data_IF_361986940653
#
_entry.id   IF_361986940653
#
_cell.length_a   1.000
_cell.length_b   1.000
_cell.length_c   1.000
_cell.angle_alpha   90.00
_cell.angle_beta   90.00
_cell.angle_gamma   90.00
#
_symmetry.space_group_name_H-M   'P 1'
#
loop_
_entity.id
_entity.type
_entity.pdbx_description
1 polymer ?
#
# COMPACT_ATOMS: atom_id res chain seq x y z
N UNK A 1 1.03 1.94 -14.88
CA UNK A 1 -0.06 0.63 -15.21
C UNK A 1 -1.23 1.00 -14.49
N UNK A 2 -2.00 0.41 -16.07
CA UNK A 2 -3.42 0.66 -15.84
C UNK A 2 -4.57 -1.04 -16.03
N UNK A 3 -5.13 -0.29 -16.04
CA UNK A 3 -6.47 -1.42 -16.43
C UNK A 3 -7.19 -1.02 -17.50
N UNK A 4 -8.20 -1.68 -18.35
CA UNK A 4 -8.97 -1.13 -19.49
C UNK A 4 -9.99 -1.94 -19.36
N UNK A 5 -11.45 -1.75 -18.49
CA UNK A 5 -12.85 -2.66 -18.55
C UNK A 5 -12.20 -3.74 -17.60
N UNK A 6 -11.40 -3.64 -16.36
CA UNK A 6 -11.03 -5.12 -15.89
C UNK A 6 -12.47 -5.84 -14.97
N UNK A 7 -12.20 -6.90 -15.46
CA UNK A 7 -13.42 -8.02 -15.07
C UNK A 7 -12.49 -9.24 -14.56
N UNK A 8 -13.37 -9.50 -12.80
CA UNK A 8 -12.35 -10.03 -12.33
C UNK A 8 -13.22 -11.23 -11.21
N UNK A 9 -13.08 -12.23 -11.32
CA UNK A 9 -13.96 -13.64 -10.31
C UNK A 9 -13.58 -14.18 -9.87
N UNK A 10 -14.21 -15.47 -9.00
CA UNK A 10 -14.38 -17.15 -8.90
C UNK A 10 -14.75 -17.54 -9.06
N UNK A 11 -14.14 -18.55 -9.43
CA UNK A 11 -15.51 -19.39 -10.19
C UNK A 11 -16.43 -18.92 -11.09
N UNK A 12 -17.83 -18.97 -10.61
CA UNK A 12 -18.62 -18.71 -11.36
C UNK A 12 -19.36 -17.30 -10.59
N UNK A 13 -18.69 -16.55 -9.84
CA UNK A 13 -18.90 -15.40 -8.84
C UNK A 13 -17.53 -14.21 -9.35
N UNK A 14 -18.54 -12.78 -10.24
CA UNK A 14 -17.84 -11.76 -10.69
C UNK A 14 -17.42 -10.99 -9.63
N UNK A 15 -16.71 -10.54 -8.76
CA UNK A 15 -15.95 -9.80 -7.79
C UNK A 15 -15.94 -8.26 -8.04
N UNK A 16 -15.13 -7.92 -9.54
CA UNK A 16 -15.09 -6.59 -10.29
C UNK A 16 -15.74 -6.93 -11.22
N UNK A 17 -16.39 -5.89 -11.54
CA UNK A 17 -16.84 -5.75 -13.22
C UNK A 17 -16.82 -3.93 -13.54
N UNK A 18 -15.90 -4.25 -14.56
CA UNK A 18 -15.71 -2.88 -15.88
C UNK A 18 -14.55 -1.56 -15.07
N UNK A 19 -13.84 -2.10 -14.47
CA UNK A 19 -12.80 -1.59 -13.54
C UNK A 19 -11.71 -0.97 -14.67
N UNK A 20 -11.41 0.09 -14.93
CA UNK A 20 -10.58 1.11 -15.26
C UNK A 20 -9.85 2.31 -14.60
N UNK A 21 -8.66 1.73 -13.63
CA UNK A 21 -7.95 2.06 -13.17
C UNK A 21 -6.24 2.92 -13.73
N UNK A 22 -5.82 3.43 -12.84
CA UNK A 22 -4.63 3.94 -13.53
C UNK A 22 -3.54 4.00 -11.99
N UNK A 23 -2.34 3.55 -12.02
CA UNK A 23 -1.67 3.57 -11.29
C UNK A 23 0.13 4.38 -11.96
N UNK A 24 -0.14 5.98 -11.65
CA UNK A 24 0.63 6.85 -11.97
C UNK A 24 2.16 6.18 -12.14
N UNK A 25 2.82 6.53 -13.01
CA UNK A 25 4.35 6.30 -12.76
C UNK A 25 5.39 7.20 -11.55
N UNK A 26 5.92 6.41 -10.63
CA UNK A 26 6.78 7.17 -9.72
C UNK A 26 5.66 7.66 -8.78
N UNK A 27 4.34 7.22 -8.87
CA UNK A 27 3.45 7.92 -7.70
C UNK A 27 3.39 6.58 -6.88
N UNK A 28 2.55 6.99 -5.34
CA UNK A 28 2.05 6.25 -4.30
C UNK A 28 0.45 6.42 -4.75
N UNK A 29 -0.19 5.11 -5.33
CA UNK A 29 -1.39 4.54 -5.35
C UNK A 29 -2.33 3.84 -4.07
N UNK A 30 -3.67 4.44 -3.25
CA UNK A 30 -3.62 3.51 -2.33
C UNK A 30 -5.15 3.29 -3.07
N UNK A 31 -5.57 2.31 -2.68
CA UNK A 31 -6.84 1.37 -2.59
C UNK A 31 -7.59 0.92 -1.92
N UNK A 32 -8.62 1.74 -1.46
CA UNK A 32 -9.46 1.79 -0.07
C UNK A 32 -10.89 1.83 -0.25
N UNK A 33 -11.57 0.67 0.60
CA UNK A 33 -13.03 0.70 0.09
C UNK A 33 -13.11 -0.38 1.69
N UNK A 34 -14.89 -0.94 1.75
CA UNK A 34 -15.11 -1.72 2.86
C UNK A 34 -14.30 -3.22 2.49
N UNK A 35 -14.32 -4.27 3.30
CA UNK A 35 -14.12 -5.22 3.18
C UNK A 35 -14.75 -6.22 2.39
N UNK A 36 -14.35 -6.96 1.66
CA UNK A 36 -14.89 -7.85 0.55
C UNK A 36 -15.01 -6.79 -1.13
N UNK A 37 -14.90 -5.59 -0.87
CA UNK A 37 -15.61 -4.75 -2.15
C UNK A 37 -14.33 -5.10 -3.19
N UNK A 38 -13.23 -6.40 -3.11
CA UNK A 38 -12.36 -6.26 -4.15
C UNK A 38 -11.20 -6.27 -4.86
N UNK A 39 -10.60 -5.45 -3.19
CA UNK A 39 -9.09 -4.30 -3.14
C UNK A 39 -8.12 -5.89 -3.75
N UNK A 40 -7.76 -6.64 -2.75
CA UNK A 40 -6.77 -7.52 -2.73
C UNK A 40 -6.96 -8.40 -4.51
N UNK A 41 -8.03 -8.49 -4.31
CA UNK A 41 -8.45 -9.16 -5.77
C UNK A 41 -7.97 -8.61 -7.39
N UNK A 42 -8.26 -7.13 -7.25
CA UNK A 42 -7.72 -6.36 -8.56
C UNK A 42 -6.44 -6.30 -7.72
N UNK A 43 -5.97 -5.89 -6.55
CA UNK A 43 -4.15 -5.94 -6.39
C UNK A 43 -3.29 -7.52 -7.23
N UNK A 44 -4.20 -8.49 -6.66
CA UNK A 44 -3.98 -9.96 -7.00
C UNK A 44 -3.59 -9.97 -8.42
N UNK A 45 -4.90 -9.61 -9.70
CA UNK A 45 -4.82 -9.49 -10.62
C UNK A 45 -3.98 -8.70 -11.59
N UNK A 46 -3.76 -7.48 -10.65
CA UNK A 46 -2.20 -6.55 -11.32
C UNK A 46 -1.03 -7.01 -11.04
N UNK A 47 -0.83 -8.09 -9.95
CA UNK A 47 0.31 -8.90 -9.69
C UNK A 47 0.47 -10.19 -10.52
N UNK A 48 -0.80 -10.42 -11.28
CA UNK A 48 -0.38 -11.48 -12.88
C UNK A 48 -0.94 -12.71 -11.55
N UNK A 49 -1.30 -12.59 -10.45
CA UNK A 49 -1.57 -13.95 -9.54
C UNK A 49 -2.93 -14.19 -9.91
N UNK A 50 -4.14 -13.56 -10.58
CA UNK A 50 -5.26 -13.75 -10.70
C UNK A 50 -5.54 -13.20 -12.09
N UNK A 51 -5.96 -14.30 -12.93
CA UNK A 51 -6.12 -13.79 -14.19
C UNK A 51 -7.43 -13.62 -14.31
N UNK A 52 -7.49 -12.66 -15.01
CA UNK A 52 -8.74 -11.44 -15.51
C UNK A 52 -10.46 -12.47 -16.57
N UNK A 53 -11.32 -12.42 -15.96
CA UNK A 53 -12.34 -13.00 -16.57
C UNK A 53 -12.60 -11.80 -17.83
N UNK A 54 -12.38 -10.41 -18.06
CA UNK A 54 -12.10 -10.03 -18.66
C UNK A 54 -11.86 -8.72 -18.88
N UNK A 55 -11.41 -8.01 -19.80
CA UNK A 55 -10.70 -6.49 -20.09
C UNK A 55 -9.18 -7.13 -20.09
N UNK A 56 -8.08 -5.69 -19.91
CA UNK A 56 -6.94 -6.13 -20.09
C UNK A 56 -6.79 -4.99 -18.56
N UNK A 57 -4.97 -5.57 -18.17
CA UNK A 57 -3.89 -5.10 -17.70
C UNK A 57 -2.85 -4.88 -18.31
N UNK A 58 -1.98 -3.12 -18.32
CA UNK A 58 -1.30 -2.70 -19.10
C UNK A 58 -0.19 -2.17 -18.17
N UNK A 59 1.01 -2.73 -18.56
CA UNK A 59 2.26 -2.46 -17.84
C UNK A 59 2.99 -1.80 -19.07
N UNK A 60 3.29 -0.79 -19.03
CA UNK A 60 3.63 0.53 -20.06
C UNK A 60 3.04 0.48 -21.28
N UNK A 61 1.66 -0.24 -21.52
CA UNK A 61 1.06 -0.19 -23.04
C UNK A 61 1.07 -1.50 -23.28
N UNK A 62 1.79 -2.27 -22.80
CA UNK A 62 1.68 -3.82 -22.87
C UNK A 62 1.04 -4.50 -22.11
N UNK A 63 -0.21 -5.49 -22.70
CA UNK A 63 -0.85 -6.46 -21.82
C UNK A 63 -0.12 -7.28 -21.05
N UNK A 64 0.22 -7.38 -20.04
CA UNK A 64 0.97 -8.04 -18.85
C UNK A 64 0.57 -9.88 -19.29
N UNK A 65 -0.73 -10.04 -19.73
CA UNK A 65 -1.48 -11.63 -19.94
C UNK A 65 -0.34 -12.18 -21.45
N UNK A 66 -0.19 -10.90 -22.27
CA UNK A 66 0.62 -12.03 -23.26
C UNK A 66 2.17 -11.74 -22.85
N UNK A 67 2.68 -11.41 -21.91
CA UNK A 67 4.35 -10.85 -21.22
C UNK A 67 4.78 -12.41 -21.14
N UNK A 68 5.86 -12.77 -21.06
CA UNK A 68 6.91 -14.49 -20.08
C UNK A 68 6.29 -13.14 -18.92
N UNK A 69 5.81 -14.73 -17.95
CA UNK A 69 6.34 -14.89 -16.48
C UNK A 69 7.35 -13.87 -16.06
N UNK A 70 8.30 -14.12 -16.46
CA UNK A 70 9.47 -13.70 -15.67
C UNK A 70 10.00 -12.45 -16.13
N UNK A 71 9.35 -11.84 -17.31
CA UNK A 71 9.60 -10.81 -17.67
C UNK A 71 8.69 -9.37 -16.73
N UNK A 72 7.88 -9.73 -17.01
CA UNK A 72 6.66 -9.30 -15.50
C UNK A 72 7.29 -9.54 -14.28
N UNK A 73 7.96 -10.79 -13.87
CA UNK A 73 8.66 -10.56 -12.22
C UNK A 73 9.93 -9.48 -12.43
N UNK A 74 10.22 -9.13 -13.60
CA UNK A 74 11.67 -7.89 -13.30
C UNK A 74 11.35 -6.38 -13.40
N UNK A 75 9.85 -6.35 -13.91
CA UNK A 75 9.23 -5.06 -13.64
C UNK A 75 8.70 -4.98 -12.52
N UNK A 76 8.02 -6.18 -12.00
CA UNK A 76 6.63 -5.97 -10.92
C UNK A 76 7.29 -6.60 -10.17
N UNK A 77 6.96 -6.12 -8.50
CA UNK A 77 7.37 -6.72 -7.17
C UNK A 77 5.95 -6.53 -6.63
N UNK A 78 5.43 -8.05 -5.82
CA UNK A 78 4.48 -7.62 -5.29
C UNK A 78 4.63 -8.52 -3.84
N UNK A 79 4.68 -7.77 -2.49
CA UNK A 79 3.95 -8.28 -1.08
C UNK A 79 2.97 -8.92 -1.03
N UNK A 80 2.04 -10.02 -0.44
CA UNK A 80 0.58 -10.54 -0.57
C UNK A 80 0.53 -10.24 1.13
N UNK A 81 -0.44 -10.18 1.27
CA UNK A 81 -1.44 -9.83 2.81
C UNK A 81 -0.61 -10.75 4.11
N UNK A 82 0.15 -12.01 4.12
CA UNK A 82 0.62 -12.98 4.80
C UNK A 82 1.23 -13.83 3.97
N UNK A 83 2.31 -13.43 3.27
CA UNK A 83 3.83 -14.62 3.19
C UNK A 83 3.89 -15.39 4.14
N UNK A 84 3.37 -16.75 3.44
CA UNK A 84 4.23 -17.84 4.73
C UNK A 84 5.66 -17.71 5.13
N UNK A 85 6.38 -17.57 5.94
CA UNK A 85 7.66 -17.24 6.14
C UNK A 85 8.43 -18.71 6.46
N UNK A 86 9.38 -18.85 5.76
CA UNK A 86 10.31 -20.27 5.74
C UNK A 86 10.61 -20.43 6.89
N UNK A 87 10.56 -22.04 7.97
CA UNK A 87 11.67 -21.64 8.67
C UNK A 87 13.37 -22.20 8.28
N UNK A 88 14.15 -21.66 9.49
CA UNK A 88 14.98 -22.18 8.99
C UNK A 88 16.22 -21.05 7.72
N UNK A 89 15.45 -19.94 7.55
CA UNK A 89 16.13 -19.06 6.36
C UNK A 89 16.16 -18.29 7.40
N UNK A 90 17.65 -17.51 7.12
CA UNK A 90 17.83 -16.27 7.25
C UNK A 90 17.35 -15.09 6.80
N UNK A 91 17.59 -13.97 6.97
CA UNK A 91 17.08 -12.63 6.33
C UNK A 91 17.37 -12.15 5.06
N UNK A 92 18.91 -12.32 4.96
CA UNK A 92 19.69 -12.30 3.75
C UNK A 92 19.19 -13.51 2.98
N UNK A 93 19.18 -14.37 3.05
CA UNK A 93 18.93 -15.65 2.40
C UNK A 93 17.25 -15.17 1.69
N UNK A 94 16.03 -15.30 2.95
CA UNK A 94 15.05 -14.61 2.29
C UNK A 94 15.20 -13.31 1.38
N UNK A 95 15.63 -12.51 1.62
CA UNK A 95 16.25 -11.17 0.43
C UNK A 95 16.56 -11.85 -0.33
N UNK A 96 17.70 -12.62 -0.68
CA UNK A 96 17.83 -13.57 -1.98
C UNK A 96 17.18 -14.33 -3.08
N UNK A 97 15.57 -13.95 -2.41
CA UNK A 97 14.79 -14.78 -3.09
C UNK A 97 13.86 -14.40 -4.25
N UNK A 98 14.12 -12.78 -3.77
CA UNK A 98 13.51 -11.41 -4.57
C UNK A 98 14.37 -11.87 -6.03
N UNK A 99 15.76 -12.39 -6.20
CA UNK A 99 16.38 -12.40 -7.26
C UNK A 99 16.37 -13.95 -8.35
N UNK A 100 15.73 -14.26 -7.69
CA UNK A 100 14.57 -15.67 -8.74
C UNK A 100 14.56 -15.23 -10.16
N UNK A 101 13.57 -13.79 -10.53
CA UNK A 101 13.36 -13.43 -11.67
C UNK A 101 15.07 -13.08 -12.75
N UNK A 102 16.03 -12.80 -11.97
CA UNK A 102 16.92 -12.26 -12.27
C UNK A 102 17.64 -13.76 -12.83
N UNK A 103 18.11 -14.56 -12.17
CA UNK A 103 18.91 -15.73 -12.09
C UNK A 103 18.65 -16.75 -13.04
N UNK A 104 19.44 -17.51 -13.70
CA UNK A 104 19.37 -18.69 -14.03
C UNK A 104 19.22 -19.78 -13.22
N UNK A 105 18.19 -21.38 -13.81
CA UNK A 105 17.87 -22.52 -13.54
C UNK A 105 20.01 -22.42 -12.99
N UNK A 106 19.44 -22.97 -11.62
CA UNK A 106 21.48 -23.73 -11.11
C UNK A 106 22.32 -22.56 -11.19
N UNK A 107 22.24 -21.34 -11.27
CA UNK A 107 23.29 -20.11 -11.21
C UNK A 107 23.56 -19.91 -9.44
N UNK A 108 24.90 -19.77 -9.27
CA UNK A 108 25.18 -18.84 -7.98
C UNK A 108 24.93 -17.67 -8.53
N UNK A 109 24.05 -16.70 -7.58
CA UNK A 109 24.32 -15.38 -7.22
C UNK A 109 24.98 -14.77 -7.96
N UNK A 110 24.85 -13.83 -9.02
CA UNK A 110 26.05 -12.72 -9.49
C UNK A 110 26.36 -11.88 -9.02
N UNK A 111 27.21 -10.82 -8.64
CA UNK A 111 27.82 -9.79 -8.45
C UNK A 111 26.38 -8.53 -8.56
N UNK A 112 25.79 -8.44 -9.03
CA UNK A 112 24.77 -7.64 -9.29
C UNK A 112 23.35 -8.68 -8.50
N UNK A 113 23.23 -9.82 -7.88
CA UNK A 113 22.68 -10.26 -7.49
C UNK A 113 22.48 -9.79 -5.79
N UNK A 114 24.10 -10.27 -5.58
CA UNK A 114 24.70 -9.51 -4.09
C UNK A 114 24.67 -8.25 -3.80
N UNK A 115 25.33 -7.53 -4.59
CA UNK A 115 24.75 -5.98 -4.83
C UNK A 115 23.58 -5.43 -4.55
N UNK A 116 22.16 -6.16 -5.14
CA UNK A 116 21.17 -5.62 -4.81
C UNK A 116 20.75 -6.52 -3.87
N UNK A 117 20.74 -7.67 -3.06
CA UNK A 117 20.69 -7.85 -1.79
C UNK A 117 21.20 -7.09 -0.93
N UNK A 118 22.26 -6.44 -0.89
CA UNK A 118 22.76 -5.60 0.28
C UNK A 118 22.54 -3.87 0.51
N UNK A 119 21.78 -3.67 -1.07
CA UNK A 119 21.19 -2.46 -1.00
C UNK A 119 19.61 -2.76 -0.43
N UNK A 120 19.25 -3.59 -0.45
CA UNK A 120 17.87 -3.96 -0.26
C UNK A 120 17.98 -3.82 1.35
N UNK A 121 18.95 -4.73 2.32
CA UNK A 121 19.16 -4.73 3.49
C UNK A 121 19.10 -3.64 4.31
N UNK A 122 20.61 -2.59 3.81
CA UNK A 122 20.72 -1.45 4.15
C UNK A 122 19.59 -0.26 4.03
N UNK A 123 18.77 -0.55 2.87
CA UNK A 123 17.64 0.39 2.57
C UNK A 123 16.50 0.28 3.44
N UNK A 124 16.54 -0.83 4.09
CA UNK A 124 15.30 -1.72 5.07
C UNK A 124 15.99 -1.06 6.62
N UNK A 125 17.24 -1.07 6.69
CA UNK A 125 17.84 -1.05 8.08
C UNK A 125 17.87 -2.70 8.72
N UNK A 126 17.95 -3.24 7.96
CA UNK A 126 18.15 -4.81 8.26
C UNK A 126 19.50 -5.30 8.43
N UNK A 127 20.61 -4.31 8.39
CA UNK A 127 22.31 -4.85 8.82
C UNK A 127 22.31 -5.96 10.05
N UNK A 128 21.74 -5.29 10.75
CA UNK A 128 22.21 -6.35 12.23
C UNK A 128 21.16 -7.36 12.25
N UNK A 129 20.35 -7.85 11.00
CA UNK A 129 19.35 -8.80 11.76
C UNK A 129 19.66 -9.67 10.51
N UNK A 130 21.01 -9.63 9.31
CA UNK A 130 21.16 -9.79 7.63
C UNK A 130 21.20 -11.61 8.18
N UNK A 131 21.47 -11.84 9.36
CA UNK A 131 21.92 -13.33 9.84
C UNK A 131 20.80 -14.26 10.37
N UNK A 132 20.14 -13.31 11.15
CA UNK A 132 19.48 -14.48 11.93
C UNK A 132 18.08 -15.05 11.62
N UNK A 133 17.17 -15.51 11.83
CA UNK A 133 16.24 -16.92 11.24
C UNK A 133 15.20 -15.90 10.86
N UNK A 134 14.20 -15.44 10.37
CA UNK A 134 13.22 -14.91 9.77
C UNK A 134 11.89 -15.43 10.66
N UNK A 135 11.75 -16.09 11.44
CA UNK A 135 11.11 -16.97 12.30
C UNK A 135 11.41 -16.06 13.62
N UNK A 136 12.48 -16.15 13.99
CA UNK A 136 12.48 -14.99 15.12
C UNK A 136 13.02 -13.74 15.42
N UNK A 137 12.25 -12.77 13.97
CA UNK A 137 11.65 -11.78 14.11
C UNK A 137 10.50 -10.95 14.67
N UNK A 138 10.47 -9.86 15.49
CA UNK A 138 9.70 -9.03 15.77
C UNK A 138 8.58 -9.01 14.48
N UNK A 139 7.08 -8.91 14.13
CA UNK A 139 6.24 -8.47 13.51
C UNK A 139 6.83 -7.60 12.71
N UNK A 140 7.42 -6.27 12.69
CA UNK A 140 7.95 -5.07 12.68
C UNK A 140 9.21 -5.69 11.59
N UNK A 141 10.10 -6.37 12.47
CA UNK A 141 11.01 -6.50 11.56
C UNK A 141 10.62 -7.63 10.30
N UNK A 142 10.02 -8.32 10.58
CA UNK A 142 9.66 -9.59 9.77
C UNK A 142 8.92 -9.20 8.06
N UNK A 143 7.94 -8.03 8.50
CA UNK A 143 7.68 -7.11 7.64
C UNK A 143 8.38 -6.43 6.76
N UNK A 144 9.30 -5.44 7.20
CA UNK A 144 10.65 -5.04 6.39
C UNK A 144 11.43 -6.24 5.60
N UNK A 145 11.62 -7.44 6.54
CA UNK A 145 12.21 -8.14 5.76
C UNK A 145 11.48 -8.66 4.40
N UNK A 146 10.38 -8.73 4.55
CA UNK A 146 9.20 -9.02 3.34
C UNK A 146 9.55 -8.29 1.96
N UNK A 147 9.31 -6.61 2.79
CA UNK A 147 9.39 -5.54 2.00
C UNK A 147 11.15 -5.65 1.00
N UNK A 148 11.74 -5.67 1.81
CA UNK A 148 13.07 -6.13 1.53
C UNK A 148 13.49 -6.93 -0.09
N UNK A 149 13.06 -8.66 0.56
CA UNK A 149 12.80 -8.92 -0.79
C UNK A 149 11.63 -8.37 -1.91
N UNK A 150 11.09 -7.88 -1.79
CA UNK A 150 10.59 -7.38 -2.78
C UNK A 150 11.59 -6.10 -3.40
N UNK A 151 11.84 -5.28 -2.89
CA UNK A 151 12.83 -4.44 -3.51
C UNK A 151 13.99 -5.03 -3.96
N UNK A 152 14.38 -6.38 -3.22
CA UNK A 152 15.79 -6.78 -4.24
C UNK A 152 15.36 -7.42 -5.58
N UNK A 153 14.74 -7.36 -5.63
CA UNK A 153 13.74 -7.88 -7.05
C UNK A 153 14.09 -6.57 -8.42
N UNK A 154 14.77 -5.34 -7.68
CA UNK A 154 14.97 -4.29 -8.12
C UNK A 154 13.75 -3.88 -9.59
N UNK A 155 12.33 -3.71 -9.30
CA UNK A 155 11.57 -3.72 -9.97
C UNK A 155 10.34 -2.16 -9.72
N UNK A 156 10.59 -1.77 -11.21
CA UNK A 156 9.36 0.11 -11.42
C UNK A 156 8.43 -0.05 -11.15
N UNK A 157 7.46 -1.67 -10.21
CA UNK A 157 6.41 -1.49 -9.66
C UNK A 157 6.35 -2.54 -8.47
N UNK A 158 5.68 -1.75 -7.11
CA UNK A 158 5.97 -2.46 -6.21
C UNK A 158 4.23 -2.27 -6.02
N UNK A 159 3.84 -3.57 -5.50
CA UNK A 159 2.30 -4.10 -4.98
C UNK A 159 2.05 -4.47 -3.49
N UNK A 160 1.92 -3.89 -2.57
CA UNK A 160 1.74 -4.12 -1.20
C UNK A 160 -0.19 -4.50 -1.06
N UNK A 161 -0.10 -5.57 -0.62
CA UNK A 161 -1.38 -6.20 -0.27
C UNK A 161 -1.48 -6.14 1.08
N UNK A 162 -2.19 -4.86 1.86
CA UNK A 162 -2.25 -4.57 3.35
C UNK A 162 -0.94 -4.82 4.43
N UNK A 163 0.20 -3.86 3.52
CA UNK A 163 1.03 -4.20 4.35
C UNK A 163 1.64 -4.06 6.00
N UNK A 164 0.59 -3.23 6.50
CA UNK A 164 0.44 -2.73 8.42
C UNK A 164 -0.55 -3.65 8.76
N UNK A 165 -1.07 -4.95 7.94
CA UNK A 165 -1.76 -5.45 8.34
C UNK A 165 -1.40 -6.62 9.59
N UNK A 166 -1.74 -6.26 11.26
CA UNK A 166 -1.17 -7.19 11.82
C UNK A 166 0.20 -6.49 12.82
N UNK A 167 0.40 -5.06 12.62
CA UNK A 167 1.33 -4.30 13.03
C UNK A 167 1.02 -3.29 14.32
N UNK A 168 2.10 -3.22 15.28
CA UNK A 168 0.87 -1.68 15.74
C UNK A 168 1.81 -0.97 15.32
N UNK A 169 0.97 0.59 15.84
CA UNK A 169 0.75 1.82 14.94
C UNK A 169 2.34 2.22 14.76
N UNK A 170 3.35 2.17 15.90
CA UNK A 170 4.86 2.53 15.58
C UNK A 170 5.57 1.78 14.05
N UNK A 171 4.95 0.53 14.30
CA UNK A 171 5.79 -0.19 12.85
C UNK A 171 4.57 -0.08 11.65
N UNK A 172 3.70 0.01 11.64
CA UNK A 172 2.52 0.76 10.61
C UNK A 172 3.23 2.01 10.03
N UNK A 173 3.16 2.85 10.82
CA UNK A 173 3.93 4.32 10.51
C UNK A 173 5.52 4.00 9.81
N UNK A 174 6.35 3.30 10.71
CA UNK A 174 8.20 2.93 10.26
C UNK A 174 7.80 2.24 8.84
N UNK A 175 7.51 1.36 8.25
CA UNK A 175 6.44 0.86 7.15
C UNK A 175 6.38 1.95 5.82
N UNK A 176 4.99 2.14 6.28
CA UNK A 176 4.17 3.33 5.49
C UNK A 176 5.52 4.86 4.59
N UNK A 177 6.46 5.17 6.09
CA UNK A 177 7.02 6.04 5.48
C UNK A 177 8.91 5.34 5.12
N UNK A 178 8.58 4.36 5.47
CA UNK A 178 10.07 3.57 4.79
C UNK A 178 9.58 3.19 2.99
N UNK A 179 8.43 2.70 2.75
CA UNK A 179 8.05 2.99 1.78
C UNK A 179 7.75 4.26 0.77
N UNK A 180 7.30 5.65 1.33
CA UNK A 180 7.25 6.65 0.98
C UNK A 180 8.74 6.99 0.64
N UNK A 181 9.44 7.26 1.55
CA UNK A 181 11.33 7.34 1.32
C UNK A 181 11.49 6.63 -0.27
N UNK A 182 11.46 5.10 -0.09
CA UNK A 182 11.92 4.44 -1.43
C UNK A 182 11.11 4.96 -2.54
N UNK A 183 9.66 5.86 -2.23
CA UNK A 183 9.65 6.02 -3.76
C UNK A 183 9.95 7.35 -4.19
N UNK A 184 9.81 8.08 -2.79
CA UNK A 184 10.59 9.54 -3.37
C UNK A 184 12.07 9.55 -3.63
N UNK A 185 13.56 8.72 -3.49
CA UNK A 185 15.02 8.54 -3.72
C UNK A 185 14.90 7.95 -4.83
N UNK A 186 13.97 6.90 -5.48
CA UNK A 186 14.32 5.78 -6.16
C UNK A 186 12.97 5.79 -7.26
N UNK A 187 11.81 6.88 -7.68
CA UNK A 187 11.08 6.69 -8.31
C UNK A 187 10.31 5.78 -8.38
N UNK A 188 10.17 4.98 -7.07
CA UNK A 188 9.02 2.91 -7.52
C UNK A 188 7.55 3.90 -7.68
N UNK A 189 7.13 3.22 -8.62
CA UNK A 189 5.98 3.20 -8.61
C UNK A 189 4.91 2.06 -7.47
N UNK A 190 4.27 2.66 -6.48
CA UNK A 190 4.05 1.92 -5.52
C UNK A 190 1.92 1.84 -5.82
N UNK A 191 1.64 0.75 -5.55
CA UNK A 191 0.12 0.55 -5.35
C UNK A 191 -0.02 -0.73 -4.20
N UNK A 192 -0.80 -0.09 -3.32
CA UNK A 192 -1.14 -1.02 -1.71
C UNK A 192 -2.52 -0.69 -1.66
N UNK A 193 -2.85 -1.75 -0.85
CA UNK A 193 -4.23 -1.30 -0.15
C UNK A 193 -4.14 -1.42 1.37
N UNK A 194 -4.80 -0.44 1.75
CA UNK A 194 -4.60 0.14 2.94
C UNK A 194 -6.37 0.20 3.40
N UNK A 195 -6.29 0.10 5.28
CA UNK A 195 -7.71 -0.42 5.42
C UNK A 195 -7.99 1.54 6.23
N UNK A 196 -7.15 2.11 6.77
CA UNK A 196 -6.55 3.27 7.43
C UNK A 196 -6.80 4.55 6.48
N UNK A 197 -8.09 5.51 6.11
CA UNK A 197 -7.82 6.52 5.34
C UNK A 197 -7.27 7.24 5.97
N UNK A 198 -6.94 7.44 7.08
CA UNK A 198 -5.64 9.00 7.49
C UNK A 198 -4.55 8.46 6.71
N UNK A 199 -4.00 6.87 7.23
CA UNK A 199 -3.14 6.96 6.50
C UNK A 199 -2.75 6.66 5.16
N UNK A 200 -3.90 6.01 4.44
CA UNK A 200 -3.97 6.12 3.28
C UNK A 200 -4.45 7.74 2.18
N UNK A 201 -4.37 8.52 2.69
CA UNK A 201 -4.01 10.32 2.72
C UNK A 201 -2.91 10.94 2.81
N UNK A 202 -2.55 10.24 4.31
CA UNK A 202 -0.72 11.01 4.36
C UNK A 202 0.39 10.66 3.61
N UNK A 203 0.15 9.38 3.16
CA UNK A 203 1.30 8.51 2.84
C UNK A 203 1.08 7.92 0.81
N UNK A 204 -0.15 8.78 0.61
CA UNK A 204 -0.48 8.50 -0.82
C UNK A 204 -0.45 9.96 -1.72
N UNK A 205 -0.09 9.64 -3.21
CA UNK A 205 -0.73 10.76 -3.76
C UNK A 205 -1.57 10.63 -4.71
N UNK A 206 -2.11 9.15 -4.54
CA UNK A 206 -3.66 9.45 -5.38
C UNK A 206 -4.45 8.21 -4.52
N UNK A 207 -6.00 8.46 -3.91
CA UNK A 207 -6.31 7.29 -3.85
C UNK A 207 -7.01 6.84 -5.02
N UNK A 208 -7.98 5.80 -4.91
CA UNK A 208 -9.02 4.75 -5.45
C UNK A 208 -9.86 4.56 -3.87
N UNK A 209 -10.86 4.51 -4.06
CA UNK A 209 -12.08 4.22 -3.27
C UNK A 209 -12.70 3.27 -4.41
N UNK A 210 -13.27 1.81 -3.40
CA UNK A 210 -13.69 1.32 -3.70
C UNK A 210 -15.03 0.51 -3.19
N UNK A 211 -15.94 0.25 -4.09
CA UNK A 211 -17.55 -0.27 -3.10
C UNK A 211 -17.61 -1.24 -4.17
N UNK A 212 -17.85 -2.08 -3.56
CA UNK A 212 -18.99 -3.35 -4.78
C UNK A 212 -18.53 -3.65 -5.92
N UNK A 213 -17.18 -3.64 -6.06
CA UNK A 213 -16.35 -4.19 -7.35
C UNK A 213 -16.39 -2.98 -8.63
N UNK A 214 -16.31 -1.94 -7.77
CA UNK A 214 -16.71 -0.44 -8.75
C UNK A 214 -15.60 0.23 -8.12
N UNK A 215 -15.42 1.20 -9.27
CA UNK A 215 -14.55 2.49 -8.86
C UNK A 215 -15.75 3.49 -8.56
N UNK A 216 -15.56 4.33 -7.05
CA UNK A 216 -16.47 5.23 -6.30
C UNK A 216 -15.96 6.41 -6.98
N UNK A 217 -14.85 7.02 -6.35
CA UNK A 217 -14.05 7.96 -6.73
C UNK A 217 -12.43 7.79 -7.22
N UNK A 218 -11.91 8.20 -7.03
CA UNK A 218 -10.37 8.48 -7.62
C UNK A 218 -9.56 9.75 -7.77
N UNK A 219 -8.50 9.88 -7.32
CA UNK A 219 -7.59 11.21 -7.33
C UNK A 219 -6.87 11.73 -5.90
N UNK A 220 -6.42 12.64 -6.23
CA UNK A 220 -5.77 12.73 -4.93
C UNK A 220 -6.24 12.70 -3.53
N UNK A 221 -5.77 12.88 -2.32
CA UNK A 221 -6.52 12.87 -0.96
C UNK A 221 -7.28 13.72 -0.82
N UNK A 222 -7.06 15.16 -0.97
CA UNK A 222 -8.04 16.24 -1.06
C UNK A 222 -9.17 16.00 -1.74
N UNK A 223 -9.25 15.68 -3.32
CA UNK A 223 -10.39 15.30 -3.92
C UNK A 223 -11.27 14.32 -3.62
N UNK A 224 -10.98 13.54 -2.85
CA UNK A 224 -11.46 12.16 -2.74
C UNK A 224 -12.20 12.12 -1.73
N UNK A 225 -11.07 12.76 -0.49
CA UNK A 225 -11.28 12.28 1.17
C UNK A 225 -12.36 13.44 1.95
N UNK A 226 -13.77 13.14 1.26
CA UNK A 226 -15.21 14.06 1.40
C UNK A 226 -16.08 13.48 2.29
N UNK A 227 -16.93 14.15 2.75
CA UNK A 227 -17.82 13.39 4.21
C UNK A 227 -18.95 12.64 3.20
N UNK A 228 -19.40 13.15 1.89
CA UNK A 228 -20.04 12.46 0.80
C UNK A 228 -19.26 11.16 -0.03
N UNK A 229 -18.75 11.26 0.03
CA UNK A 229 -17.73 9.73 -0.57
C UNK A 229 -17.54 8.93 0.36
N UNK A 230 -17.14 9.55 1.38
CA UNK A 230 -17.13 8.47 2.28
C UNK A 230 -18.27 8.16 2.85
N UNK A 231 -19.03 8.56 3.18
CA UNK A 231 -20.57 7.83 3.60
C UNK A 231 -21.07 7.16 2.46
N UNK A 232 -20.61 7.70 1.08
CA UNK A 232 -21.27 6.21 0.25
C UNK A 232 -20.62 5.11 -0.11
N UNK A 233 -18.92 5.16 0.63
CA UNK A 233 -18.25 3.84 0.41
C UNK A 233 -18.79 3.14 1.42
N UNK A 234 -18.27 3.84 2.69
CA UNK A 234 -17.95 3.14 3.95
C UNK A 234 -19.65 3.20 4.68
N UNK A 235 -20.64 4.09 4.19
CA UNK A 235 -21.99 4.00 4.79
C UNK A 235 -21.79 4.77 6.63
N UNK A 236 -20.66 5.41 6.62
CA UNK A 236 -20.26 6.54 8.11
C UNK A 236 -20.57 7.83 7.79
N UNK A 237 -21.08 8.62 8.86
CA UNK A 237 -21.13 9.87 9.09
C UNK A 237 -19.94 10.26 9.60
N UNK A 238 -19.03 11.26 8.98
CA UNK A 238 -18.03 12.01 9.37
C UNK A 238 -17.15 13.27 9.08
N UNK A 239 -16.70 14.06 10.22
CA UNK A 239 -16.06 15.18 9.68
C UNK A 239 -14.42 15.05 8.52
N UNK A 240 -14.37 15.75 7.81
CA UNK A 240 -13.00 16.23 6.99
C UNK A 240 -12.29 17.22 8.10
N UNK A 241 -11.10 17.07 8.47
CA UNK A 241 -10.50 18.22 8.81
C UNK A 241 -8.98 18.38 8.50
N UNK A 242 -8.57 19.09 8.50
CA UNK A 242 -6.73 19.66 7.86
C UNK A 242 -5.93 18.60 9.19
N UNK A 243 -5.07 17.97 8.92
CA UNK A 243 -3.52 17.92 9.81
C UNK A 243 -3.43 18.92 10.66
N UNK A 244 -3.18 19.07 11.75
CA UNK A 244 -2.49 20.43 12.53
C UNK A 244 -1.24 20.53 11.58
N UNK A 245 -0.28 19.69 11.28
CA UNK A 245 0.92 19.67 11.02
C UNK A 245 1.46 19.09 9.57
N UNK A 246 0.14 19.86 8.79
CA UNK A 246 0.16 19.27 7.05
C UNK A 246 -1.04 19.64 6.33
N UNK A 247 -1.00 19.91 4.99
CA UNK A 247 -1.71 20.25 3.78
C UNK A 247 -2.94 18.27 3.89
N UNK A 248 -3.21 17.85 4.90
CA UNK A 248 -3.87 16.01 4.53
C UNK A 248 -5.02 15.83 5.27
N UNK A 249 -5.67 15.60 4.49
CA UNK A 249 -7.24 15.44 4.78
C UNK A 249 -6.81 14.71 5.77
N UNK A 250 -7.77 14.43 7.04
CA UNK A 250 -7.68 13.43 7.82
C UNK A 250 -9.79 13.13 8.13
N UNK A 251 -9.73 12.15 7.97
CA UNK A 251 -11.25 11.34 8.59
C UNK A 251 -11.91 11.30 10.19
N UNK A 252 -12.38 11.91 10.80
CA UNK A 252 -12.75 11.51 11.97
C UNK A 252 -14.40 11.45 11.94
N UNK A 253 -14.89 10.22 12.15
CA UNK A 253 -16.00 9.20 12.49
C UNK A 253 -16.71 10.01 13.37
N UNK A 254 -17.69 10.49 13.25
CA UNK A 254 -19.36 11.51 14.03
C UNK A 254 -19.61 10.46 15.26
N UNK A 255 -19.60 9.20 15.17
CA UNK A 255 -19.95 8.14 16.48
C UNK A 255 -19.09 7.95 17.20
N UNK A 256 -17.83 8.54 17.29
CA UNK A 256 -16.57 7.95 18.41
C UNK A 256 -16.84 8.55 19.57
N UNK A 257 -18.17 9.61 19.47
CA UNK A 257 -18.34 10.47 21.55
C UNK A 257 -19.35 10.06 21.66
N UNK A 258 -19.84 9.43 22.78
CA UNK A 258 -21.28 8.88 22.99
C UNK A 258 -21.49 9.67 24.31
N UNK A 259 -20.74 10.32 24.39
CA UNK A 259 -20.57 11.29 25.51
C UNK A 259 -21.45 12.80 25.40
N UNK A 260 -21.61 13.15 23.74
CA UNK A 260 -21.79 14.38 23.06
C UNK A 260 -23.07 14.25 22.93
N UNK A 261 -24.23 14.50 24.01
CA UNK A 261 -25.89 14.92 23.61
C UNK A 261 -26.07 15.39 22.61
N UNK A 262 -27.17 15.49 22.11
CA UNK A 262 -27.41 16.44 20.68
C UNK A 262 -27.45 17.51 20.61
N UNK A 263 -27.67 18.34 22.64
CA UNK A 263 -27.76 19.64 22.69
C UNK A 263 -26.06 20.14 22.63
N UNK A 264 -24.86 19.18 22.64
CA UNK A 264 -23.99 19.97 22.71
C UNK A 264 -23.23 20.31 20.93
N UNK A 265 -23.50 19.62 20.25
CA UNK A 265 -23.56 19.84 18.74
C UNK A 265 -23.33 21.35 18.60
N UNK A 266 -24.45 21.94 18.93
CA UNK A 266 -24.67 23.41 18.37
C UNK A 266 -23.54 24.48 19.34
N UNK A 267 -23.24 24.14 20.45
CA UNK A 267 -22.39 24.87 20.61
C UNK A 267 -20.63 24.45 20.10
N UNK A 268 -20.09 23.79 19.50
CA UNK A 268 -19.36 23.93 18.98
C UNK A 268 -18.52 24.20 17.65
N UNK A 269 -19.95 25.07 16.76
CA UNK A 269 -19.99 25.59 15.83
C UNK A 269 -19.19 27.09 15.94
N UNK A 270 -19.73 27.73 16.84
CA UNK A 270 -19.45 29.18 17.62
C UNK A 270 -18.34 29.56 17.86
N UNK A 271 -17.45 28.58 18.90
CA UNK A 271 -16.35 28.77 19.04
C UNK A 271 -15.08 28.31 18.27
N UNK A 272 -14.84 28.22 17.37
CA UNK A 272 -13.39 27.56 16.43
C UNK A 272 -13.17 29.12 16.17
N UNK A 273 -12.80 30.33 16.69
CA UNK A 273 -11.96 31.30 16.56
C UNK A 273 -10.72 30.59 16.07
N UNK A 274 -9.50 31.17 15.48
CA UNK A 274 -8.29 30.86 15.01
C UNK A 274 -7.63 30.91 16.62
N UNK A 275 -7.22 30.01 17.28
CA UNK A 275 -6.25 30.15 18.67
C UNK A 275 -5.22 30.75 18.29
N UNK A 276 -4.52 31.35 18.75
CA UNK A 276 -3.18 32.50 18.59
C UNK A 276 -2.10 31.65 18.86
N UNK A 277 -1.26 31.94 18.52
CA UNK A 277 0.34 30.93 18.99
C UNK A 277 0.36 30.33 20.54
N UNK A 278 0.42 28.88 20.51
CA UNK A 278 1.03 28.27 21.75
C UNK A 278 2.77 28.12 21.58
N UNK A 279 3.31 29.37 22.46
CA UNK A 279 4.97 29.18 21.88
C UNK A 279 5.32 27.52 22.38
N UNK A 280 6.04 26.68 21.50
CA UNK A 280 6.64 25.62 21.70
C UNK A 280 7.89 26.19 22.58
N UNK A 281 7.99 25.77 23.82
CA UNK A 281 8.97 25.69 24.17
C UNK A 281 10.24 24.82 24.15
N UNK A 282 10.90 24.91 23.10
CA UNK A 282 12.17 23.67 23.09
C UNK A 282 13.23 24.23 23.95
N UNK A 283 13.50 23.77 24.97
CA UNK A 283 14.31 23.78 26.25
C UNK A 283 14.55 22.32 26.30
N UNK A 284 15.89 21.53 25.93
CA UNK A 284 16.66 20.49 26.92
C UNK A 284 16.13 19.47 26.38
#
# INVERSE_FOLDING_TARGET
MSTDRLRLGYDHRLVVDDLSIDLPRGQITAIVGPNGCGKSTVLRSLARLLKPVGGAILLDGADIQRSRTRDIARRLAILPQSPLTPSGVTVRELIGYGRFPHQGLMRSPSRDDLDAIDWAIDATGLDSFQDRGVDTLSGGERQRAWIAMALSQKTAVLLLDEPTTYLDIHYQIDVLALVRELNRTHGITVGWVLHDLNQAAAYSDQIIMLKDGKVVNRGKPHTVMTTTCIKQVFGIDCSIIRHPLGDVPMCLPNGFCPLLSPEHRDRTQENIAPSQDIPLNLAD
#
